data_IF_302045292491
#
_entry.id   IF_302045292491
#
_cell.length_a   1.000
_cell.length_b   1.000
_cell.length_c   1.000
_cell.angle_alpha   90.00
_cell.angle_beta   90.00
_cell.angle_gamma   90.00
#
_symmetry.space_group_name_H-M   'P 1'
#
loop_
_entity.id
_entity.type
_entity.pdbx_description
1 polymer ?
#
# COMPACT_ATOMS: atom_id res chain seq x y z
N UNK A 1 -14.32 7.81 57.53
CA UNK A 1 -13.93 6.94 56.34
C UNK A 1 -13.00 6.27 56.60
N UNK A 2 -13.08 4.95 56.26
CA UNK A 2 -12.07 3.63 56.07
C UNK A 2 -11.23 3.25 55.04
N UNK A 3 -10.15 4.10 55.16
CA UNK A 3 -9.12 3.68 54.07
C UNK A 3 -8.50 2.58 54.32
N UNK A 4 -8.51 1.39 53.69
CA UNK A 4 -8.11 0.00 54.19
C UNK A 4 -6.57 0.36 52.94
N UNK A 5 -5.30 0.42 53.70
CA UNK A 5 -4.29 0.30 53.09
C UNK A 5 -4.09 -0.60 52.10
N UNK A 6 -3.64 -0.41 50.78
CA UNK A 6 -2.92 -1.41 49.79
C UNK A 6 -1.75 -2.03 50.52
N UNK A 7 -1.53 -3.44 50.24
CA UNK A 7 -0.86 -3.42 51.09
C UNK A 7 0.62 -4.00 49.79
N UNK A 8 1.85 -4.01 50.38
CA UNK A 8 3.07 -4.10 48.97
C UNK A 8 2.75 -5.16 48.25
N UNK A 9 1.81 -6.36 48.50
CA UNK A 9 2.21 -7.38 48.02
C UNK A 9 0.99 -7.58 47.08
N UNK A 10 -0.38 -6.67 47.00
CA UNK A 10 -1.26 -6.38 46.26
C UNK A 10 -0.47 -5.71 45.11
N UNK A 11 0.01 -4.64 45.54
CA UNK A 11 0.79 -4.18 44.27
C UNK A 11 1.64 -4.70 43.47
N UNK A 12 2.96 -5.10 44.22
CA UNK A 12 3.88 -6.55 43.33
C UNK A 12 2.72 -6.88 42.38
N UNK A 13 1.91 -7.65 42.89
CA UNK A 13 0.86 -8.80 42.09
C UNK A 13 0.83 -8.61 40.85
N UNK A 14 0.08 -6.87 40.76
CA UNK A 14 -0.53 -6.15 40.00
C UNK A 14 0.89 -5.48 38.40
N UNK A 15 1.92 -5.47 39.48
CA UNK A 15 3.35 -4.97 38.13
C UNK A 15 3.71 -6.31 37.77
N UNK A 16 3.78 -7.26 38.69
CA UNK A 16 3.86 -8.37 37.52
C UNK A 16 3.36 -8.81 36.58
N UNK A 17 1.82 -9.10 37.03
CA UNK A 17 0.87 -9.35 35.98
C UNK A 17 0.79 -7.90 34.78
N UNK A 18 1.32 -6.67 34.92
CA UNK A 18 0.86 -6.15 34.13
C UNK A 18 2.19 -6.30 32.97
N UNK A 19 3.31 -6.60 33.86
CA UNK A 19 4.48 -6.68 32.86
C UNK A 19 4.55 -8.20 31.84
N UNK A 20 3.90 -8.96 32.50
CA UNK A 20 3.63 -10.40 31.58
C UNK A 20 2.94 -10.11 31.02
N UNK A 21 1.54 -9.37 30.99
CA UNK A 21 0.38 -9.17 29.86
C UNK A 21 1.25 -8.18 29.00
N UNK A 22 2.08 -7.01 28.79
CA UNK A 22 2.93 -6.33 28.48
C UNK A 22 3.55 -7.20 27.75
N UNK A 23 4.37 -7.66 27.70
CA UNK A 23 5.16 -8.49 26.71
C UNK A 23 4.29 -9.68 25.69
N UNK A 24 3.56 -9.68 25.91
CA UNK A 24 2.86 -10.73 25.18
C UNK A 24 2.18 -9.91 24.25
N UNK A 25 1.62 -9.08 24.49
CA UNK A 25 0.74 -7.40 23.77
C UNK A 25 1.44 -7.16 22.75
N UNK A 26 2.65 -6.98 22.73
CA UNK A 26 3.38 -6.42 21.87
C UNK A 26 4.19 -7.31 20.49
N UNK A 27 3.83 -8.34 21.01
CA UNK A 27 4.32 -9.64 19.76
C UNK A 27 3.11 -9.44 18.42
N UNK A 28 1.93 -9.37 19.35
CA UNK A 28 0.64 -9.72 18.66
C UNK A 28 0.36 -8.46 17.75
N UNK A 29 0.74 -7.57 18.10
CA UNK A 29 0.15 -6.50 17.27
C UNK A 29 1.29 -5.89 16.13
N UNK A 30 1.99 -6.24 16.05
CA UNK A 30 3.56 -6.43 14.99
C UNK A 30 2.97 -7.54 13.74
N UNK A 31 2.19 -8.64 13.89
CA UNK A 31 1.56 -9.52 13.14
C UNK A 31 0.65 -8.83 12.32
N UNK A 32 -0.66 -8.31 13.51
CA UNK A 32 -1.95 -7.95 12.87
C UNK A 32 -1.56 -6.45 11.65
N UNK A 33 -0.34 -5.66 12.00
CA UNK A 33 -0.04 -4.31 11.59
C UNK A 33 0.41 -5.26 10.23
N UNK A 34 1.06 -5.63 10.20
CA UNK A 34 1.55 -6.26 8.88
C UNK A 34 0.72 -6.88 7.85
N UNK A 35 0.02 -8.39 8.39
CA UNK A 35 -1.39 -8.95 7.67
C UNK A 35 -2.50 -7.64 7.54
N UNK A 36 -2.90 -6.67 8.65
CA UNK A 36 -3.58 -5.23 7.88
C UNK A 36 -3.02 -4.75 6.71
N UNK A 37 -2.07 -4.48 6.60
CA UNK A 37 -1.54 -3.47 5.86
C UNK A 37 -1.56 -4.38 4.11
N UNK A 38 -0.66 -5.99 3.96
CA UNK A 38 -1.28 -6.43 2.89
C UNK A 38 -2.25 -6.85 2.52
N UNK A 39 -3.57 -6.61 3.42
CA UNK A 39 -4.91 -6.61 2.35
C UNK A 39 -5.47 -5.24 2.26
N UNK A 40 -4.69 -4.23 3.16
CA UNK A 40 -5.23 -2.93 2.48
C UNK A 40 -4.46 -2.72 0.79
N UNK A 41 -2.94 -3.56 0.96
CA UNK A 41 -2.48 -2.80 -0.53
C UNK A 41 -2.80 -3.96 -1.73
N UNK A 42 -3.56 -5.03 -1.47
CA UNK A 42 -4.27 -6.60 -2.24
C UNK A 42 -5.53 -5.37 -2.67
N UNK A 43 -6.30 -4.95 -1.85
CA UNK A 43 -7.51 -4.53 -2.30
C UNK A 43 -7.16 -3.33 -2.98
N UNK A 44 -6.40 -2.20 -2.35
CA UNK A 44 -5.73 -1.45 -3.34
C UNK A 44 -5.15 -1.40 -5.02
N UNK A 45 -4.66 -2.66 -4.91
CA UNK A 45 -4.21 -3.25 -6.45
C UNK A 45 -5.51 -3.55 -7.02
N UNK A 46 -6.11 -4.29 -6.41
CA UNK A 46 -7.38 -4.73 -7.16
C UNK A 46 -8.21 -3.53 -7.51
N UNK A 47 -8.17 -2.16 -7.01
CA UNK A 47 -9.05 -1.11 -7.18
C UNK A 47 -8.25 -0.05 -8.62
N UNK A 48 -7.04 -0.80 -8.51
CA UNK A 48 -6.26 0.15 -9.63
C UNK A 48 -6.05 -1.17 -11.11
N UNK A 49 -6.67 -2.20 -10.74
CA UNK A 49 -6.74 -2.81 -12.08
C UNK A 49 -8.32 -2.81 -12.61
N UNK A 50 -9.32 -2.81 -11.59
CA UNK A 50 -11.22 -2.30 -12.29
C UNK A 50 -10.41 -0.91 -12.82
N UNK A 51 -10.16 -0.20 -12.32
CA UNK A 51 -10.20 1.49 -12.59
C UNK A 51 -9.19 1.37 -13.75
N UNK A 52 -8.30 0.84 -14.10
CA UNK A 52 -7.47 0.72 -15.40
C UNK A 52 -7.99 0.53 -16.79
N UNK A 53 -8.48 -0.77 -16.24
CA UNK A 53 -9.18 -1.77 -17.35
C UNK A 53 -10.38 -0.68 -17.96
N UNK A 54 -11.50 -0.19 -16.60
CA UNK A 54 -12.22 0.66 -17.14
C UNK A 54 -11.49 1.58 -18.14
N UNK A 55 -10.58 2.27 -17.78
CA UNK A 55 -9.85 3.65 -18.39
C UNK A 55 -9.60 3.13 -19.53
N UNK A 56 -9.45 2.09 -19.79
CA UNK A 56 -9.00 1.15 -20.96
C UNK A 56 -10.22 0.99 -21.99
N UNK A 57 -11.17 0.29 -21.19
CA UNK A 57 -12.25 0.09 -22.23
C UNK A 57 -12.97 1.76 -23.03
N UNK A 58 -12.48 2.88 -21.96
CA UNK A 58 -13.21 4.21 -22.57
C UNK A 58 -12.03 4.65 -24.00
N UNK A 59 -10.94 4.15 -23.22
CA UNK A 59 -9.65 4.77 -24.26
C UNK A 59 -9.36 5.36 -23.69
N UNK A 60 -9.01 6.09 -22.38
CA UNK A 60 -8.69 6.94 -22.17
C UNK A 60 -7.24 6.28 -21.98
N UNK A 61 -6.64 5.28 -21.87
CA UNK A 61 -5.40 4.70 -21.04
C UNK A 61 -5.71 3.58 -22.59
N UNK A 62 -4.29 3.39 -22.95
CA UNK A 62 -3.65 2.59 -24.15
C UNK A 62 -2.28 2.25 -23.74
N UNK A 63 -1.63 0.79 -24.19
CA UNK A 63 0.13 0.60 -24.04
C UNK A 63 0.36 1.45 -25.00
N UNK A 64 1.22 1.71 -24.93
CA UNK A 64 2.03 3.19 -26.05
C UNK A 64 3.50 2.67 -25.59
N UNK A 65 4.41 1.85 -26.22
CA UNK A 65 6.22 1.78 -25.88
C UNK A 65 6.32 1.22 -24.57
N UNK A 66 5.52 -0.11 -24.17
CA UNK A 66 5.52 -0.94 -22.59
C UNK A 66 5.00 0.43 -21.63
N UNK A 67 4.28 0.92 -21.89
CA UNK A 67 3.52 2.04 -21.10
C UNK A 67 2.40 2.33 -21.16
N UNK A 68 1.60 2.47 -19.49
CA UNK A 68 0.31 2.82 -19.96
C UNK A 68 0.27 4.46 -19.93
N UNK A 69 -0.24 4.96 -21.19
CA UNK A 69 -0.44 5.97 -21.72
C UNK A 69 -1.57 6.44 -21.99
N UNK A 70 -2.17 7.84 -21.49
CA UNK A 70 -3.30 8.49 -21.65
C UNK A 70 -3.47 9.07 -22.89
N UNK A 71 -3.98 8.88 -23.55
CA UNK A 71 -4.81 9.33 -24.90
C UNK A 71 -5.19 10.90 -24.85
N UNK A 72 -5.79 11.39 -23.93
CA UNK A 72 -6.30 13.04 -23.40
C UNK A 72 -5.16 13.60 -23.10
N UNK A 73 -4.14 13.65 -21.82
CA UNK A 73 -3.03 14.47 -21.79
C UNK A 73 -1.62 14.11 -22.28
N UNK A 74 -1.62 13.23 -22.98
CA UNK A 74 -0.61 12.37 -23.91
C UNK A 74 0.50 12.51 -23.02
N UNK A 75 0.54 11.83 -21.51
CA UNK A 75 1.49 11.64 -20.63
C UNK A 75 1.35 9.63 -20.59
N UNK A 76 3.01 9.58 -20.10
CA UNK A 76 2.65 8.15 -20.28
C UNK A 76 3.31 7.97 -18.47
N UNK A 77 2.52 6.30 -17.90
CA UNK A 77 3.13 6.27 -16.57
C UNK A 77 4.01 5.15 -16.54
N UNK A 78 4.98 5.03 -15.59
CA UNK A 78 5.35 4.14 -14.69
C UNK A 78 4.79 3.51 -14.12
N UNK A 79 3.76 3.89 -13.02
CA UNK A 79 3.37 3.53 -11.75
C UNK A 79 2.23 4.64 -11.30
N UNK A 80 1.94 4.61 -9.96
CA UNK A 80 0.88 5.60 -9.38
C UNK A 80 1.95 6.89 -9.36
N UNK A 81 2.66 7.33 -9.47
CA UNK A 81 3.00 9.07 -9.18
C UNK A 81 2.29 9.84 -9.76
N UNK A 82 2.91 10.97 -9.28
CA UNK A 82 1.86 12.29 -9.13
C UNK A 82 0.78 12.35 -10.38
N UNK A 83 1.84 12.17 -11.70
CA UNK A 83 0.42 12.58 -12.83
C UNK A 83 0.01 11.53 -13.38
N UNK A 84 0.24 10.36 -12.73
CA UNK A 84 -1.32 9.35 -12.92
C UNK A 84 -2.32 9.27 -12.11
N UNK A 85 -2.01 10.00 -11.06
CA UNK A 85 -2.68 10.26 -9.79
C UNK A 85 -3.64 11.14 -10.09
N UNK A 86 -2.98 12.36 -11.19
CA UNK A 86 -3.70 13.67 -11.25
C UNK A 86 -4.54 13.46 -11.96
N UNK A 87 -4.01 12.93 -13.64
CA UNK A 87 -4.96 12.29 -14.72
C UNK A 87 -5.69 11.41 -14.33
N UNK A 88 -6.03 10.37 -13.45
CA UNK A 88 -6.96 9.24 -13.13
C UNK A 88 -7.62 9.80 -11.94
N UNK A 89 -7.83 10.64 -11.10
CA UNK A 89 -8.44 10.81 -10.32
C UNK A 89 -9.73 10.67 -10.15
N UNK A 90 -10.70 11.31 -11.42
CA UNK A 90 -11.91 11.04 -11.81
C UNK A 90 -12.22 9.48 -11.29
N UNK A 91 -11.51 8.63 -11.82
CA UNK A 91 -11.79 7.35 -11.92
C UNK A 91 -11.50 6.44 -10.53
N UNK A 92 -10.37 7.16 -10.18
CA UNK A 92 -9.66 6.17 -8.85
C UNK A 92 -10.45 7.24 -7.52
N UNK A 93 -11.09 8.02 -7.49
CA UNK A 93 -11.56 8.98 -6.44
C UNK A 93 -11.01 9.57 -5.07
N UNK A 94 -9.63 8.68 -5.10
CA UNK A 94 -8.47 8.78 -4.06
C UNK A 94 -7.38 8.48 -4.39
N UNK A 95 -6.38 9.18 -4.23
CA UNK A 95 -5.21 8.62 -4.09
C UNK A 95 -4.37 7.19 -3.20
N UNK A 96 -4.37 6.19 -4.38
CA UNK A 96 -3.96 4.81 -3.94
C UNK A 96 -2.22 4.95 -3.72
N UNK A 97 -2.22 4.17 -2.64
CA UNK A 97 -0.48 4.42 -2.15
C UNK A 97 -0.31 3.22 -1.29
N UNK A 98 1.46 2.35 -1.60
CA UNK A 98 1.00 1.46 -1.04
C UNK A 98 1.87 1.53 0.94
N UNK A 99 0.99 0.58 1.56
CA UNK A 99 1.19 1.34 3.06
C UNK A 99 2.00 -0.19 3.59
N UNK A 100 2.28 -1.29 2.60
CA UNK A 100 3.29 -2.23 3.51
C UNK A 100 4.35 -1.92 3.73
N UNK A 101 5.16 -2.12 5.04
CA UNK A 101 5.90 -1.30 5.53
C UNK A 101 7.41 -1.55 4.64
N UNK A 102 7.39 -2.59 3.80
CA UNK A 102 8.61 -3.26 2.96
C UNK A 102 8.36 -1.95 1.52
N UNK A 103 7.41 -1.71 1.30
CA UNK A 103 7.27 -1.13 -0.04
C UNK A 103 7.76 0.56 0.57
N UNK A 104 7.62 0.91 1.41
CA UNK A 104 7.79 2.34 1.96
C UNK A 104 8.99 3.02 2.00
N UNK A 105 9.81 2.37 0.35
CA UNK A 105 11.02 2.68 0.72
C UNK A 105 11.55 3.76 -0.30
N UNK A 106 12.46 4.16 -0.76
CA UNK A 106 13.64 4.71 -2.06
C UNK A 106 12.86 4.59 -3.30
N UNK A 107 13.18 3.09 -3.39
CA UNK A 107 12.86 2.52 -4.94
C UNK A 107 11.37 3.08 -5.38
N UNK A 108 10.10 3.24 -4.11
CA UNK A 108 8.59 3.28 -4.83
C UNK A 108 8.51 4.91 -4.45
N UNK A 109 9.31 5.81 -4.18
CA UNK A 109 9.49 6.95 -3.53
C UNK A 109 8.65 7.55 -5.33
N UNK A 110 7.93 8.36 -5.55
CA UNK A 110 7.68 9.60 -6.68
C UNK A 110 8.34 10.75 -6.30
N UNK A 111 9.29 10.66 -7.35
CA UNK A 111 9.74 12.28 -7.28
C UNK A 111 9.14 13.17 -7.13
N UNK A 112 7.97 13.61 -7.94
CA UNK A 112 6.74 14.49 -8.31
C UNK A 112 6.36 15.11 -6.54
N UNK A 113 5.81 14.01 -5.75
CA UNK A 113 4.80 14.45 -4.59
C UNK A 113 5.40 13.78 -3.61
N UNK A 114 6.29 13.27 -3.12
CA UNK A 114 7.20 12.59 -2.53
C UNK A 114 6.31 11.23 -1.91
N UNK A 115 5.37 11.43 -2.28
CA UNK A 115 4.54 9.60 -1.95
C UNK A 115 5.28 8.37 -2.47
N UNK A 116 5.02 7.24 -1.83
CA UNK A 116 5.04 6.36 -2.38
C UNK A 116 4.14 5.97 -3.45
N UNK A 117 4.35 4.96 -4.40
CA UNK A 117 3.80 4.50 -5.49
C UNK A 117 3.85 3.04 -6.09
N UNK A 118 3.01 2.58 -5.99
CA UNK A 118 2.92 1.47 -7.18
C UNK A 118 3.52 1.48 -8.57
N UNK A 119 4.02 0.39 -9.05
CA UNK A 119 4.55 0.30 -10.72
C UNK A 119 3.87 -0.24 -11.30
N UNK A 120 3.78 0.10 -13.03
CA UNK A 120 3.30 -0.90 -13.64
C UNK A 120 4.73 -1.26 -14.41
N UNK A 121 4.26 -2.53 -14.72
CA UNK A 121 5.37 -3.59 -15.61
C UNK A 121 4.10 -3.71 -16.74
N UNK A 122 4.23 -3.08 -17.98
CA UNK A 122 3.53 -2.93 -19.29
C UNK A 122 4.14 -3.73 -20.13
N UNK A 123 3.63 -5.13 -20.40
CA UNK A 123 3.87 -6.02 -21.85
C UNK A 123 2.82 -5.67 -22.82
N UNK A 124 3.02 -6.45 -24.00
CA UNK A 124 2.25 -6.51 -24.78
C UNK A 124 0.65 -6.68 -24.85
N UNK A 125 0.26 -7.75 -23.68
CA UNK A 125 -0.48 -8.24 -23.38
C UNK A 125 -1.27 -8.53 -21.90
N UNK A 126 -0.42 -7.58 -21.02
CA UNK A 126 -0.93 -7.51 -19.83
C UNK A 126 -0.45 -6.33 -18.99
N UNK A 127 -0.55 -5.48 -18.02
CA UNK A 127 0.04 -4.16 -16.97
C UNK A 127 0.00 -5.25 -15.68
N UNK A 128 1.33 -5.58 -15.05
CA UNK A 128 1.48 -6.27 -13.85
C UNK A 128 1.20 -4.67 -12.87
N UNK A 129 1.16 -4.59 -11.78
CA UNK A 129 1.20 -3.83 -10.44
C UNK A 129 1.73 -4.06 -9.49
N UNK A 130 3.31 -3.41 -8.70
CA UNK A 130 4.25 -4.21 -8.32
C UNK A 130 4.66 -2.97 -7.39
N UNK A 131 5.20 -3.21 -6.51
CA UNK A 131 6.45 -2.30 -5.73
C UNK A 131 7.54 -3.36 -5.51
N UNK A 132 8.73 -2.48 -5.44
CA UNK A 132 10.04 -2.83 -5.00
C UNK A 132 10.22 -2.64 -3.02
N UNK A 133 10.62 -4.06 -2.88
CA UNK A 133 11.13 -4.45 -1.25
C UNK A 133 12.51 -3.59 -1.15
N UNK A 134 12.63 -3.94 0.43
CA UNK A 134 14.08 -2.80 0.47
C UNK A 134 15.01 -3.40 -0.19
N UNK A 135 15.01 -4.35 -0.22
CA UNK A 135 16.17 -4.98 -1.18
C UNK A 135 16.21 -5.24 -2.72
N UNK A 136 15.84 -3.93 -2.88
CA UNK A 136 15.22 -3.83 -4.38
C UNK A 136 14.91 -4.90 -5.37
N UNK A 137 14.20 -6.46 -4.80
CA UNK A 137 13.21 -7.21 -5.58
C UNK A 137 11.92 -6.95 -6.04
N UNK A 138 11.38 -6.90 -7.09
CA UNK A 138 10.25 -7.21 -7.44
C UNK A 138 8.97 -7.91 -6.84
N UNK A 139 8.53 -7.31 -6.77
CA UNK A 139 7.07 -8.13 -5.61
C UNK A 139 5.72 -7.87 -6.39
N UNK A 140 5.62 -8.58 -7.45
CA UNK A 140 4.11 -8.36 -7.93
C UNK A 140 3.02 -8.65 -7.40
N UNK A 141 2.00 -7.64 -7.43
CA UNK A 141 0.32 -7.48 -6.47
C UNK A 141 -1.05 -8.22 -7.44
N UNK A 142 -0.58 -8.29 -8.36
CA UNK A 142 -1.24 -7.56 -9.71
C UNK A 142 -1.35 -7.72 -10.89
N UNK A 143 -1.87 -7.98 -11.82
CA UNK A 143 -2.11 -8.11 -13.22
C UNK A 143 -3.11 -7.79 -13.85
N UNK A 144 -3.60 -7.38 -14.88
CA UNK A 144 -4.28 -6.55 -15.80
C UNK A 144 -4.22 -7.40 -17.18
N UNK A 145 -5.16 -8.32 -17.74
CA UNK A 145 -4.82 -8.79 -18.99
C UNK A 145 -5.48 -8.12 -19.89
N UNK A 146 -4.73 -7.95 -21.16
CA UNK A 146 -4.95 -6.68 -22.23
C UNK A 146 -4.82 -7.25 -23.75
#
# INVERSE_FOLDING_TARGET
MNQKGVTLIELLIVIVVMGIIAAFSIVALDDIITNTSEQVDEYNVKLLEDKIELAIADGTLTIRNNKLYNTVTKRSYAGTGSWFVEDMLNYLGSRVIPIVPEAKNIHNLDGGDGNYKFWFGVKTNKVEIFYYDISRTKVVLGEIAI
#
